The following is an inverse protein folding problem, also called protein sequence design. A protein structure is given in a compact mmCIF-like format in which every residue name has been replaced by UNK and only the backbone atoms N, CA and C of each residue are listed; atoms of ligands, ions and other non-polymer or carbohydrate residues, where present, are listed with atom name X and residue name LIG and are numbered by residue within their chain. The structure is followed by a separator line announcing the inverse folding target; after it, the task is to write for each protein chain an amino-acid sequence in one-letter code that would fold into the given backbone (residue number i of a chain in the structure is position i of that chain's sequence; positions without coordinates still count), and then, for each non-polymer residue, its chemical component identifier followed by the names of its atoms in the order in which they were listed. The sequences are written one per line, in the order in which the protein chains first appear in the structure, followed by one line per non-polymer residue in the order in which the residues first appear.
data_IF_464257544298
#
_entry.id   IF_464257544298
#
_cell.length_a   1.000
_cell.length_b   1.000
_cell.length_c   1.000
_cell.angle_alpha   90.00
_cell.angle_beta   90.00
_cell.angle_gamma   90.00
#
_symmetry.space_group_name_H-M   'P 1'
#
loop_
_entity.id
_entity.type
_entity.pdbx_description
1 polymer ?
#
# COMPACT_ATOMS: atom_id res chain seq x y z
N UNK A 1 -11.74 -28.57 -3.90
CA UNK A 1 -12.52 -28.31 -2.66
C UNK A 1 -11.69 -28.45 -1.28
N UNK A 2 -12.40 -27.45 -1.30
CA UNK A 2 -11.75 -26.47 0.45
C UNK A 2 -11.88 -27.92 0.96
N UNK A 3 -11.18 -28.14 2.43
CA UNK A 3 -10.85 -29.30 3.30
C UNK A 3 -11.88 -29.21 4.31
N UNK A 4 -12.32 -28.05 4.58
CA UNK A 4 -13.16 -27.55 5.55
C UNK A 4 -14.65 -27.85 5.43
N UNK A 5 -15.05 -27.64 3.92
CA UNK A 5 -16.85 -27.71 3.45
C UNK A 5 -16.86 -29.45 3.78
N UNK A 6 -15.78 -30.27 3.58
CA UNK A 6 -16.16 -31.87 3.89
C UNK A 6 -15.13 -32.45 4.52
N UNK A 7 -14.87 -31.94 6.65
CA UNK A 7 -13.94 -32.00 7.25
C UNK A 7 -14.59 -33.63 7.95
N UNK A 8 -16.10 -33.49 8.23
CA UNK A 8 -16.67 -34.66 8.43
C UNK A 8 -16.70 -36.13 7.66
N UNK A 9 -16.15 -36.11 6.47
CA UNK A 9 -16.18 -36.80 5.66
C UNK A 9 -14.47 -37.29 5.49
N UNK A 10 -13.74 -36.60 5.45
CA UNK A 10 -12.49 -36.30 5.87
C UNK A 10 -12.22 -37.61 7.08
N UNK A 11 -13.12 -36.83 8.33
CA UNK A 11 -12.86 -37.88 9.47
C UNK A 11 -13.30 -39.13 9.46
N UNK A 12 -14.31 -39.57 8.88
CA UNK A 12 -14.95 -40.46 8.57
C UNK A 12 -14.14 -41.78 8.34
N UNK A 13 -13.71 -41.27 6.59
CA UNK A 13 -12.74 -41.92 6.27
C UNK A 13 -11.73 -42.21 6.72
N UNK A 14 -10.87 -41.49 7.67
CA UNK A 14 -9.95 -41.81 8.57
C UNK A 14 -9.93 -42.96 9.70
N UNK A 15 -11.37 -43.00 10.01
CA UNK A 15 -11.88 -44.32 11.12
C UNK A 15 -12.14 -45.13 10.29
N UNK A 16 -12.62 -45.01 9.16
CA UNK A 16 -12.59 -46.51 8.06
C UNK A 16 -10.96 -47.08 7.73
N UNK A 17 -10.33 -46.25 7.86
CA UNK A 17 -8.91 -46.53 7.07
C UNK A 17 -8.58 -47.55 8.24
N UNK A 18 -8.67 -46.71 9.90
CA UNK A 18 -8.15 -47.05 10.97
C UNK A 18 -8.52 -48.69 11.15
N UNK A 19 -9.98 -49.22 11.33
CA UNK A 19 -10.49 -50.48 11.02
C UNK A 19 -9.88 -51.42 10.04
N UNK A 20 -9.31 -51.23 9.15
CA UNK A 20 -8.82 -52.07 7.98
C UNK A 20 -7.69 -52.82 8.54
N UNK A 21 -7.23 -53.93 7.84
CA UNK A 21 -5.77 -54.96 8.06
C UNK A 21 -4.98 -53.90 7.54
N UNK A 22 -3.62 -53.51 8.13
CA UNK A 22 -2.34 -53.05 7.59
C UNK A 22 -2.18 -53.28 5.64
N UNK A 23 -2.39 -54.72 5.58
CA UNK A 23 -2.18 -55.53 4.25
C UNK A 23 -2.95 -54.84 3.32
N UNK A 24 -4.48 -54.23 4.00
CA UNK A 24 -5.64 -54.15 2.99
C UNK A 24 -5.51 -52.62 2.76
N UNK A 25 -5.19 -52.09 3.40
CA UNK A 25 -4.70 -50.22 3.44
C UNK A 25 -3.82 -50.14 1.95
N UNK A 26 -3.99 -49.32 1.02
CA UNK A 26 -3.06 -48.55 0.30
C UNK A 26 -1.73 -48.34 0.82
N UNK A 27 -1.31 -48.65 -0.06
CA UNK A 27 0.40 -47.88 0.30
C UNK A 27 0.66 -46.24 0.55
N UNK A 28 -0.51 -45.34 -0.59
CA UNK A 28 -0.30 -43.79 -0.14
C UNK A 28 -0.97 -43.65 0.92
N UNK A 29 -2.29 -44.22 1.61
CA UNK A 29 -2.78 -44.17 2.09
C UNK A 29 -2.50 -44.56 4.48
N UNK A 30 -1.36 -45.52 4.12
CA UNK A 30 -0.74 -46.21 5.53
C UNK A 30 -0.40 -44.98 6.18
N UNK A 31 0.20 -43.93 5.73
CA UNK A 31 0.56 -42.62 6.82
C UNK A 31 -0.25 -42.20 7.31
N UNK A 32 -1.74 -42.06 6.43
CA UNK A 32 -3.11 -41.38 7.28
C UNK A 32 -3.91 -42.23 8.12
N UNK A 33 -3.70 -43.67 7.72
CA UNK A 33 -4.12 -44.67 8.69
C UNK A 33 -3.46 -44.78 10.21
N UNK A 34 -1.85 -44.54 10.26
CA UNK A 34 -0.77 -44.33 10.81
C UNK A 34 -1.14 -43.43 12.08
N UNK A 35 -1.84 -42.15 11.28
CA UNK A 35 -1.96 -40.50 12.15
C UNK A 35 -2.58 -40.70 12.85
N UNK A 36 -2.65 -40.47 14.35
CA UNK A 36 -3.11 -40.91 15.17
C UNK A 36 -3.77 -38.63 15.49
N UNK A 37 -2.85 -38.01 14.38
CA UNK A 37 -3.37 -36.36 15.02
C UNK A 37 -4.60 -36.13 15.46
N UNK A 38 -5.15 -35.33 15.55
CA UNK A 38 -7.08 -34.69 15.79
C UNK A 38 -6.69 -34.01 14.19
N UNK A 39 -5.80 -33.84 13.19
CA UNK A 39 -5.91 -32.55 11.92
C UNK A 39 -4.62 -33.47 11.44
N UNK A 40 -5.77 -33.60 10.08
CA UNK A 40 -4.40 -34.19 9.04
C UNK A 40 -3.71 -32.39 8.70
N UNK A 41 -2.06 -32.81 8.41
CA UNK A 41 -1.33 -31.72 7.51
C UNK A 41 -2.27 -31.74 6.18
N UNK A 42 -2.18 -30.45 5.29
CA UNK A 42 -2.75 -30.78 3.79
C UNK A 42 -2.34 -31.40 3.37
N UNK A 43 -0.82 -31.75 3.22
CA UNK A 43 -0.61 -32.49 1.75
C UNK A 43 -1.64 -33.83 2.33
N UNK A 44 -1.79 -34.84 3.66
CA UNK A 44 -1.96 -35.85 3.97
C UNK A 44 -3.86 -35.55 3.59
N UNK A 45 -4.32 -34.73 4.25
CA UNK A 45 -6.04 -34.35 3.36
C UNK A 45 -5.95 -34.23 2.15
N UNK A 46 -5.27 -33.55 1.38
CA UNK A 46 -5.40 -33.64 -0.15
C UNK A 46 -5.44 -35.10 -0.73
N UNK A 47 -4.28 -36.21 -0.03
CA UNK A 47 -4.14 -37.50 -0.39
C UNK A 47 -5.02 -38.12 -0.14
N UNK A 48 -5.85 -37.70 0.91
CA UNK A 48 -7.16 -38.90 1.16
C UNK A 48 -8.36 -38.30 0.76
N UNK A 49 -8.40 -37.18 0.38
CA UNK A 49 -9.45 -36.53 -0.69
C UNK A 49 -9.75 -37.61 -2.02
N UNK A 50 -8.61 -36.89 -2.71
CA UNK A 50 -7.82 -38.15 -3.83
C UNK A 50 -8.41 -39.09 -4.13
N UNK A 51 -7.75 -39.84 -2.37
CA UNK A 51 -8.36 -41.04 -2.59
C UNK A 51 -9.92 -41.66 -2.57
N UNK A 52 -10.63 -40.72 -2.41
CA UNK A 52 -11.77 -40.54 -1.90
C UNK A 52 -12.53 -40.69 -3.11
N UNK A 53 -11.77 -39.74 -4.11
CA UNK A 53 -12.73 -39.60 -5.35
C UNK A 53 -12.48 -40.91 -5.95
N UNK A 54 -11.36 -41.56 -6.18
CA UNK A 54 -10.88 -42.79 -7.02
C UNK A 54 -11.55 -44.19 -6.19
N UNK A 55 -11.35 -43.96 -5.34
CA UNK A 55 -11.61 -45.51 -4.79
C UNK A 55 -13.48 -45.30 -3.92
N UNK A 56 -14.08 -46.36 -5.02
CA UNK A 56 -16.01 -45.94 -4.43
C UNK A 56 -15.81 -46.76 -2.83
N UNK A 57 -15.18 -47.95 -3.09
CA UNK A 57 -15.32 -48.92 -1.74
C UNK A 57 -14.85 -47.70 -0.62
N UNK A 58 -13.80 -47.09 -0.30
CA UNK A 58 -13.27 -46.14 0.32
C UNK A 58 -14.31 -45.29 0.97
N UNK A 59 -14.91 -44.56 -0.35
CA UNK A 59 -16.12 -43.82 0.29
C UNK A 59 -17.50 -44.92 0.59
N UNK A 60 -17.70 -45.78 0.15
CA UNK A 60 -19.26 -47.09 1.09
C UNK A 60 -18.74 -47.01 2.28
N UNK A 61 -17.48 -47.39 2.94
CA UNK A 61 -16.84 -47.38 4.50
C UNK A 61 -16.84 -46.51 4.49
N UNK A 62 -16.41 -44.85 4.35
CA UNK A 62 -16.37 -43.93 5.71
C UNK A 62 -18.22 -43.36 5.33
N UNK A 63 -18.81 -43.60 4.81
CA UNK A 63 -20.26 -42.99 4.74
C UNK A 63 -21.11 -44.22 5.37
N UNK A 64 -20.86 -45.60 5.96
CA UNK A 64 -20.99 -46.32 7.13
C UNK A 64 -20.19 -45.94 8.48
N UNK A 65 -19.25 -45.45 8.38
CA UNK A 65 -18.82 -44.74 9.72
C UNK A 65 -19.77 -43.21 10.38
N UNK A 66 -19.92 -42.87 8.89
CA UNK A 66 -20.28 -41.18 9.15
C UNK A 66 -21.66 -41.50 10.23
N UNK A 67 -21.95 -40.74 10.91
CA UNK A 67 -23.14 -40.91 11.49
C UNK A 67 -24.63 -40.12 10.68
N UNK A 68 -25.75 -40.54 10.98
CA UNK A 68 -26.77 -40.48 9.88
C UNK A 68 -27.36 -39.25 9.99
N UNK A 69 -27.05 -38.81 11.45
CA UNK A 69 -27.67 -37.37 11.30
C UNK A 69 -26.58 -36.51 10.55
N UNK A 70 -25.70 -36.52 10.42
CA UNK A 70 -24.52 -35.75 9.66
C UNK A 70 -25.37 -35.67 8.39
N UNK A 71 -26.08 -34.15 7.90
CA UNK A 71 -26.43 -34.03 6.81
C UNK A 71 -25.45 -32.72 6.41
N UNK A 72 -25.17 -32.90 4.78
CA UNK A 72 -24.19 -31.22 4.35
C UNK A 72 -23.33 -32.21 3.18
N UNK A 73 -22.61 -30.78 2.90
CA UNK A 73 -21.24 -31.34 1.95
C UNK A 73 -20.62 -32.40 2.19
N UNK A 74 -20.34 -32.48 3.15
CA UNK A 74 -19.54 -34.14 3.59
C UNK A 74 -20.33 -35.23 3.03
N UNK A 75 -21.89 -35.44 3.89
CA UNK A 75 -22.34 -36.67 2.94
C UNK A 75 -22.88 -36.73 1.66
N UNK A 76 -23.23 -35.17 0.69
CA UNK A 76 -23.36 -35.63 -0.03
C UNK A 76 -22.01 -35.70 -1.43
N UNK A 77 -20.58 -35.36 -1.01
CA UNK A 77 -19.14 -35.40 -1.59
C UNK A 77 -19.23 -37.23 -1.39
N UNK A 78 -19.55 -38.40 -0.26
CA UNK A 78 -19.78 -39.67 -0.08
C UNK A 78 -20.55 -40.63 -0.97
N UNK A 79 -21.99 -39.93 -0.76
CA UNK A 79 -23.16 -40.61 -1.32
C UNK A 79 -22.28 -40.04 -3.33
N UNK A 80 -22.87 -39.10 -3.29
CA UNK A 80 -22.31 -38.41 -5.14
C UNK A 80 -23.80 -39.00 -5.91
N UNK A 81 -25.03 -38.79 -5.14
CA UNK A 81 -26.34 -38.27 -5.96
C UNK A 81 -25.93 -38.03 -7.44
N UNK A 82 -27.09 -38.16 -8.50
CA UNK A 82 -26.94 -37.36 -9.52
C UNK A 82 -27.07 -35.34 -9.12
N UNK A 83 -25.93 -34.82 -10.00
CA UNK A 83 -25.72 -33.71 -9.81
C UNK A 83 -25.05 -32.80 -8.42
N UNK A 84 -24.28 -33.91 -7.86
CA UNK A 84 -23.91 -33.58 -6.54
C UNK A 84 -22.65 -32.39 -6.36
N UNK A 85 -21.91 -32.60 -7.28
CA UNK A 85 -21.11 -31.71 -7.78
C UNK A 85 -21.64 -29.89 -7.71
N UNK A 86 -22.56 -29.89 -8.85
CA UNK A 86 -23.41 -28.47 -9.05
C UNK A 86 -23.84 -27.99 -7.64
N UNK A 87 -24.73 -28.86 -6.49
CA UNK A 87 -24.91 -28.54 -5.47
C UNK A 87 -23.44 -28.77 -4.28
N UNK A 88 -22.88 -29.07 -4.25
CA UNK A 88 -21.50 -28.97 -3.25
C UNK A 88 -20.96 -27.20 -3.66
N UNK A 89 -20.93 -26.91 -4.85
CA UNK A 89 -20.61 -26.15 -5.73
C UNK A 89 -21.51 -24.83 -5.52
N UNK A 90 -23.16 -24.78 -5.32
CA UNK A 90 -24.00 -24.12 -4.76
C UNK A 90 -23.49 -23.98 -3.37
N UNK A 91 -23.35 -25.17 -2.31
CA UNK A 91 -23.02 -24.32 -1.30
C UNK A 91 -21.59 -24.04 -0.84
N UNK A 92 -20.63 -24.31 -1.76
CA UNK A 92 -19.31 -23.52 -1.57
C UNK A 92 -19.94 -22.08 -1.64
N UNK A 93 -20.55 -21.48 -3.22
CA UNK A 93 -20.48 -20.37 -3.21
C UNK A 93 -21.36 -19.78 -2.35
N UNK A 94 -22.43 -20.42 -1.60
CA UNK A 94 -23.12 -19.73 -0.56
C UNK A 94 -22.37 -18.84 0.83
N UNK A 95 -21.44 -19.93 1.17
CA UNK A 95 -20.14 -20.04 2.27
C UNK A 95 -19.49 -18.55 1.55
N UNK A 96 -19.13 -18.90 0.60
CA UNK A 96 -17.90 -17.71 0.37
C UNK A 96 -18.80 -16.30 0.62
N UNK A 97 -19.57 -16.28 -0.09
CA UNK A 97 -20.56 -14.84 0.09
C UNK A 97 -20.66 -14.46 1.21
N UNK A 98 -21.18 -15.62 1.92
CA UNK A 98 -21.39 -15.25 3.56
C UNK A 98 -20.19 -14.61 4.61
N UNK A 99 -19.12 -15.36 4.27
CA UNK A 99 -17.73 -14.80 4.57
C UNK A 99 -17.48 -14.04 4.22
N UNK A 100 -17.64 -13.33 3.10
CA UNK A 100 -17.11 -12.31 2.33
C UNK A 100 -17.95 -11.02 2.98
N UNK A 101 -19.16 -11.12 3.22
CA UNK A 101 -20.20 -9.71 3.68
C UNK A 101 -19.94 -9.84 5.41
N UNK A 102 -19.45 -11.28 6.28
CA UNK A 102 -19.06 -10.89 7.60
C UNK A 102 -17.98 -10.24 7.79
N UNK A 103 -16.83 -10.38 6.73
CA UNK A 103 -15.69 -9.46 6.39
C UNK A 103 -15.94 -8.29 6.62
N UNK A 104 -16.73 -7.41 4.90
CA UNK A 104 -17.34 -6.08 5.20
C UNK A 104 -17.99 -5.68 6.40
N UNK A 105 -18.85 -6.87 7.09
CA UNK A 105 -19.69 -5.81 8.24
C UNK A 105 -18.33 -5.67 9.04
N UNK A 106 -17.07 -6.74 9.37
CA UNK A 106 -16.39 -6.52 10.73
C UNK A 106 -15.34 -4.83 9.91
N UNK A 107 -15.20 -4.98 9.16
CA UNK A 107 -14.32 -3.87 8.18
C UNK A 107 -14.80 -2.65 8.32
N UNK A 108 -16.44 -2.80 8.43
CA UNK A 108 -17.01 -1.22 8.44
C UNK A 108 -16.99 -0.79 10.02
N UNK A 109 -17.84 -2.34 10.51
CA UNK A 109 -17.22 -1.54 11.96
C UNK A 109 -15.77 -1.16 12.59
N UNK A 110 -14.59 -1.62 11.67
CA UNK A 110 -13.49 -1.32 12.36
C UNK A 110 -13.18 0.53 11.79
N UNK A 111 -13.57 0.52 10.47
CA UNK A 111 -13.31 1.65 10.18
C UNK A 111 -14.57 2.85 10.53
N UNK A 112 -15.48 2.49 11.31
CA UNK A 112 -16.28 3.23 11.61
C UNK A 112 -15.77 3.73 13.32
N UNK A 113 -15.15 2.91 14.19
CA UNK A 113 -14.24 2.56 15.29
C UNK A 113 -13.09 4.04 15.54
N UNK A 114 -12.00 3.61 13.77
CA UNK A 114 -11.31 4.12 13.76
C UNK A 114 -11.39 5.79 13.32
N UNK A 115 -12.25 5.90 12.59
CA UNK A 115 -13.02 7.32 12.73
C UNK A 115 -13.01 8.18 13.77
N UNK A 116 -14.43 7.07 14.82
CA UNK A 116 -14.48 7.87 16.07
C UNK A 116 -13.18 7.73 17.01
N UNK A 117 -12.36 7.28 16.94
CA UNK A 117 -11.11 7.43 17.04
C UNK A 117 -10.37 8.79 16.84
N UNK A 118 -10.16 8.84 15.73
CA UNK A 118 -9.70 10.33 15.05
C UNK A 118 -10.31 11.18 14.94
N UNK A 119 -11.79 11.62 15.47
CA UNK A 119 -12.86 12.85 15.40
C UNK A 119 -12.38 12.97 17.07
N UNK A 120 -12.28 11.95 18.26
CA UNK A 120 -12.32 12.32 19.44
C UNK A 120 -10.67 12.91 19.74
N UNK A 121 -9.46 12.37 18.94
CA UNK A 121 -8.19 13.09 19.07
C UNK A 121 -8.31 14.51 18.04
N UNK A 122 -9.10 14.71 17.53
CA UNK A 122 -9.13 16.05 16.37
C UNK A 122 -9.61 17.00 17.59
N UNK A 123 -10.64 16.81 18.15
CA UNK A 123 -11.22 16.92 19.21
C UNK A 123 -10.60 17.87 20.31
N UNK A 124 -9.68 16.37 20.93
CA UNK A 124 -8.51 16.73 21.93
C UNK A 124 -7.69 17.78 21.75
N UNK A 125 -7.21 17.85 20.42
CA UNK A 125 -6.15 18.54 19.93
C UNK A 125 -6.67 20.31 19.93
N UNK A 126 -7.90 20.04 19.15
CA UNK A 126 -8.39 21.64 19.27
C UNK A 126 -8.56 21.95 20.71
N UNK A 127 -9.16 21.39 21.47
CA UNK A 127 -9.74 21.82 22.97
C UNK A 127 -8.08 22.29 23.60
N UNK A 128 -6.92 21.23 23.21
CA UNK A 128 -5.67 21.50 23.52
C UNK A 128 -5.02 22.99 23.15
N UNK A 129 -5.12 23.19 21.75
CA UNK A 129 -5.04 24.38 21.61
C UNK A 129 -5.56 25.72 22.02
N UNK A 130 -7.33 25.66 22.29
CA UNK A 130 -7.93 26.69 22.86
C UNK A 130 -7.61 27.05 24.19
N UNK A 131 -6.99 26.37 24.95
CA UNK A 131 -6.49 26.30 26.23
C UNK A 131 -5.02 27.35 26.19
N UNK A 132 -4.46 26.46 25.14
CA UNK A 132 -3.27 27.31 25.25
C UNK A 132 -3.20 28.58 25.20
N UNK A 133 -3.87 29.08 23.99
CA UNK A 133 -4.41 30.19 23.54
C UNK A 133 -4.84 31.10 24.89
N UNK A 134 -5.98 30.88 25.61
CA UNK A 134 -6.18 31.19 26.75
C UNK A 134 -4.95 31.61 27.90
N UNK A 135 -4.27 30.29 28.19
CA UNK A 135 -3.23 30.99 28.72
C UNK A 135 -2.23 31.95 28.28
N UNK A 136 -1.84 32.02 26.83
CA UNK A 136 -1.32 33.00 26.40
C UNK A 136 -2.19 34.55 26.38
N UNK A 137 -3.38 34.37 26.21
CA UNK A 137 -3.72 35.72 26.48
C UNK A 137 -3.81 36.19 27.93
N UNK A 138 -4.18 35.47 28.76
CA UNK A 138 -3.56 35.80 30.11
C UNK A 138 -2.51 36.18 30.60
N UNK A 139 -1.36 35.96 30.42
CA UNK A 139 -0.55 35.78 30.14
C UNK A 139 0.46 36.70 29.92
N UNK A 140 -0.07 37.43 28.73
CA UNK A 140 0.18 38.64 28.11
C UNK A 140 -0.76 40.02 28.81
N UNK A 141 -1.84 39.41 29.10
CA UNK A 141 -2.42 41.05 29.90
C UNK A 141 -2.04 40.63 31.60
N UNK A 142 -1.10 39.58 32.42
CA UNK A 142 -0.68 40.06 33.26
C UNK A 142 0.99 40.52 33.34
N UNK A 143 1.63 40.56 31.78
CA UNK A 143 2.74 41.38 31.49
C UNK A 143 2.64 42.78 31.12
N UNK A 144 0.78 43.25 30.63
CA UNK A 144 0.87 44.18 30.75
C UNK A 144 0.39 44.79 31.99
N UNK A 145 -0.43 44.13 32.50
CA UNK A 145 -0.19 45.03 33.69
C UNK A 145 0.52 45.62 34.71
N UNK A 146 1.81 44.74 34.56
CA UNK A 146 3.16 44.30 35.66
C UNK A 146 4.08 45.69 34.56
N UNK A 147 3.45 45.96 33.35
CA UNK A 147 4.21 47.30 32.76
C UNK A 147 3.66 48.79 32.88
N UNK A 148 2.20 48.82 33.77
CA UNK A 148 1.59 49.28 33.54
C UNK A 148 1.76 50.12 35.37
N UNK A 149 2.39 49.13 36.50
CA UNK A 149 2.45 49.35 37.60
C UNK A 149 3.96 49.96 37.53
N UNK A 150 4.95 49.69 36.60
CA UNK A 150 6.01 50.04 36.34
C UNK A 150 6.78 51.49 35.69
N UNK A 151 5.42 52.39 35.04
CA UNK A 151 5.06 53.86 35.44
C UNK A 151 6.21 54.50 36.47
N UNK A 152 7.08 55.30 36.18
CA UNK A 152 7.67 56.21 37.31
C UNK A 152 6.79 57.17 38.19
N UNK A 153 6.17 56.71 38.93
CA UNK A 153 5.53 57.46 39.85
C UNK A 153 6.80 57.98 40.97
N UNK A 154 6.77 59.34 41.33
CA UNK A 154 7.86 59.65 41.94
C UNK A 154 7.88 59.05 43.05
N UNK A 155 9.17 59.46 43.98
CA UNK A 155 10.01 58.31 44.98
C UNK A 155 8.93 58.32 46.04
N UNK A 156 9.05 57.05 46.64
CA UNK A 156 7.89 56.44 47.60
C UNK A 156 8.32 54.94 48.07
N UNK A 157 7.85 54.90 49.29
CA UNK A 157 8.67 54.33 50.89
C UNK A 157 8.96 52.77 51.07
N UNK A 158 9.55 52.15 51.82
CA UNK A 158 10.02 51.16 51.74
C UNK A 158 9.13 49.61 51.68
N UNK A 159 8.18 49.72 51.26
CA UNK A 159 6.94 48.67 51.08
C UNK A 159 7.31 47.61 49.57
N UNK A 160 8.01 48.30 48.97
CA UNK A 160 8.26 48.17 47.50
C UNK A 160 8.65 46.69 47.32
N UNK A 161 10.01 46.81 48.78
CA UNK A 161 10.44 45.33 48.46
C UNK A 161 10.22 44.02 48.51
N UNK A 162 9.16 44.02 49.60
CA UNK A 162 8.26 42.95 49.50
C UNK A 162 7.64 42.26 48.17
N UNK A 163 7.02 43.51 47.80
CA UNK A 163 6.51 43.66 46.43
C UNK A 163 7.09 42.80 45.45
N UNK A 164 8.31 43.30 45.31
CA UNK A 164 9.49 43.07 44.26
C UNK A 164 9.50 41.42 44.71
N UNK A 165 10.09 41.34 46.19
CA UNK A 165 10.21 39.55 46.42
C UNK A 165 8.90 39.03 46.43
N UNK A 166 8.05 39.00 45.94
CA UNK A 166 6.51 38.49 46.16
C UNK A 166 7.04 37.83 44.40
N UNK A 167 7.13 39.07 43.62
CA UNK A 167 6.92 39.19 42.14
C UNK A 167 8.12 38.49 41.99
N UNK A 168 9.28 38.17 42.34
CA UNK A 168 10.47 37.06 42.00
C UNK A 168 9.87 35.65 42.28
N UNK A 169 9.13 35.66 43.33
CA UNK A 169 9.01 34.04 43.64
C UNK A 169 7.86 33.01 43.11
N UNK A 170 6.59 34.47 42.28
CA UNK A 170 6.01 34.11 41.29
C UNK A 170 6.10 34.07 40.34
N UNK A 171 7.11 34.40 39.77
CA UNK A 171 7.92 34.27 38.40
C UNK A 171 8.69 33.32 38.31
N UNK A 172 9.46 32.36 39.78
CA UNK A 172 10.31 31.23 39.61
C UNK A 172 9.06 30.31 39.65
N UNK A 173 8.33 29.89 40.35
CA UNK A 173 7.16 29.11 40.28
C UNK A 173 6.42 29.23 38.79
N UNK A 174 6.09 30.22 37.85
CA UNK A 174 5.61 29.91 36.47
C UNK A 174 6.50 29.40 35.73
N UNK A 175 8.42 29.88 35.54
CA UNK A 175 9.30 29.31 35.13
C UNK A 175 9.10 27.91 35.64
N UNK A 176 9.03 27.06 36.92
CA UNK A 176 9.21 25.83 37.11
C UNK A 176 7.76 25.11 36.63
N UNK A 177 6.46 25.62 36.42
CA UNK A 177 5.87 25.52 35.89
C UNK A 177 5.55 25.00 34.44
N UNK A 178 6.41 25.92 33.61
CA UNK A 178 6.55 26.17 32.30
C UNK A 178 7.23 24.62 32.02
N UNK A 179 8.93 24.31 32.72
CA UNK A 179 9.65 23.38 32.77
C UNK A 179 9.22 22.23 32.98
N UNK A 180 8.31 21.98 34.40
CA UNK A 180 7.78 20.51 34.42
C UNK A 180 6.30 20.27 33.04
N UNK A 181 6.14 21.55 32.56
CA UNK A 181 5.01 20.91 31.38
C UNK A 181 5.73 20.66 30.29
N UNK A 182 7.11 21.32 29.79
CA UNK A 182 7.52 20.95 28.35
C UNK A 182 8.46 19.38 29.08
N UNK A 183 8.47 19.20 30.21
CA UNK A 183 8.84 17.26 30.56
C UNK A 183 7.82 16.53 30.28
N UNK A 184 6.81 17.13 30.26
CA UNK A 184 5.42 16.48 30.11
C UNK A 184 5.06 15.79 28.97
N UNK A 185 5.14 17.19 27.84
CA UNK A 185 4.99 17.41 26.36
C UNK A 185 6.03 16.15 26.04
N UNK A 186 7.46 16.08 26.05
CA UNK A 186 8.53 15.16 25.68
C UNK A 186 8.16 14.24 26.17
N UNK A 187 7.64 13.52 27.43
CA UNK A 187 7.50 12.57 27.57
C UNK A 187 6.09 11.61 26.89
N UNK A 188 5.25 12.65 26.87
CA UNK A 188 4.12 11.94 25.46
C UNK A 188 4.67 12.36 23.99
N UNK A 189 5.64 12.97 23.97
CA UNK A 189 6.55 12.01 22.20
C UNK A 189 6.91 11.13 22.18
N UNK A 190 7.58 11.15 23.95
CA UNK A 190 8.46 9.78 23.63
C UNK A 190 7.59 8.51 23.59
N UNK A 191 6.49 8.38 24.50
CA UNK A 191 5.05 7.59 24.71
C UNK A 191 4.48 7.31 22.84
N UNK A 192 3.98 8.36 22.46
CA UNK A 192 3.81 8.61 20.99
C UNK A 192 4.55 7.44 20.26
N UNK A 193 6.04 7.96 20.27
CA UNK A 193 7.06 7.32 19.34
C UNK A 193 6.99 6.11 19.37
N UNK A 194 7.04 5.40 20.95
CA UNK A 194 6.75 4.18 21.37
C UNK A 194 5.76 3.55 20.37
N UNK A 195 4.40 3.99 21.13
CA UNK A 195 3.33 3.76 20.04
C UNK A 195 3.37 2.93 18.74
N UNK A 196 3.85 4.79 18.64
CA UNK A 196 4.02 3.72 16.86
C UNK A 196 5.12 2.81 16.38
N UNK A 197 5.97 2.58 17.33
CA UNK A 197 6.58 1.61 17.23
C UNK A 197 6.30 0.35 17.81
N UNK A 198 4.99 0.46 18.82
CA UNK A 198 4.42 -1.02 19.24
C UNK A 198 3.00 -1.28 18.27
N UNK A 199 2.82 -0.80 17.35
CA UNK A 199 1.44 -1.08 16.04
C UNK A 199 2.20 -2.41 15.65
N UNK A 200 1.59 -3.35 15.76
CA UNK A 200 2.54 -5.09 15.20
C UNK A 200 2.37 -4.34 13.67
N UNK A 201 2.95 -4.24 13.06
CA UNK A 201 3.25 -4.77 11.67
C UNK A 201 2.12 -5.75 11.76
N UNK A 202 0.72 -5.72 11.11
CA UNK A 202 0.58 -6.99 10.70
C UNK A 202 1.19 -7.75 9.82
N UNK A 203 1.27 -8.57 10.23
CA UNK A 203 2.22 -9.85 9.22
C UNK A 203 1.39 -10.06 7.33
N UNK A 204 1.73 -8.86 6.77
CA UNK A 204 1.65 -9.22 5.38
C UNK A 204 2.92 -9.70 5.36
N UNK A 205 3.07 -10.84 5.02
CA UNK A 205 3.98 -11.71 4.18
C UNK A 205 4.64 -10.91 3.00
N UNK A 206 5.32 -10.07 3.70
CA UNK A 206 6.58 -9.35 3.07
C UNK A 206 7.86 -9.98 2.79
N UNK A 207 8.05 -11.40 2.49
CA UNK A 207 9.54 -12.47 2.42
C UNK A 207 10.44 -10.88 2.71
N UNK A 208 11.26 -10.61 3.28
CA UNK A 208 12.27 -9.90 3.45
C UNK A 208 13.43 -10.64 3.07
N UNK A 209 13.45 -10.52 2.23
CA UNK A 209 14.50 -10.87 1.27
C UNK A 209 16.17 -9.93 1.58
N UNK A 210 16.59 -10.27 2.75
CA UNK A 210 17.94 -10.05 2.97
C UNK A 210 18.50 -10.24 2.00
N UNK A 211 18.80 -9.32 0.92
CA UNK A 211 20.62 -10.14 -0.33
C UNK A 211 21.60 -10.79 1.14
N UNK A 212 21.84 -11.89 0.66
CA UNK A 212 22.44 -12.71 1.53
C UNK A 212 23.74 -12.50 0.80
N UNK A 213 24.38 -11.14 -0.37
CA UNK A 213 25.19 -10.99 -1.14
C UNK A 213 25.14 -9.57 -1.05
N UNK A 214 26.63 -9.45 -0.50
CA UNK A 214 27.28 -7.65 -0.20
C UNK A 214 27.49 -6.87 -1.63
N UNK A 215 27.69 -7.53 -2.55
CA UNK A 215 27.85 -7.36 -4.09
C UNK A 215 26.98 -6.80 -4.51
N UNK A 216 25.31 -7.85 -4.34
CA UNK A 216 24.20 -7.45 -5.02
C UNK A 216 23.93 -5.87 -4.28
N UNK A 217 24.05 -6.08 -3.19
CA UNK A 217 23.51 -4.86 -2.02
C UNK A 217 24.41 -3.57 -2.71
N UNK A 218 25.61 -3.79 -2.67
CA UNK A 218 26.65 -2.78 -3.52
C UNK A 218 26.30 -1.87 -4.73
N UNK A 219 25.94 -3.20 -5.81
CA UNK A 219 25.03 -2.79 -7.30
C UNK A 219 23.51 -2.12 -7.05
N UNK A 220 23.02 -2.45 -5.98
CA UNK A 220 21.61 -1.87 -5.49
C UNK A 220 21.75 -0.20 -5.18
N UNK A 221 22.69 -0.36 -4.04
CA UNK A 221 23.22 1.02 -3.66
C UNK A 221 23.45 1.94 -5.00
N UNK A 222 24.67 1.48 -5.69
CA UNK A 222 25.53 2.01 -7.31
C UNK A 222 23.76 2.66 -8.04
N UNK A 223 23.13 1.55 -8.41
CA UNK A 223 22.16 1.73 -8.65
C UNK A 223 20.78 2.97 -8.18
N UNK A 224 20.76 2.81 -6.66
CA UNK A 224 19.65 3.74 -6.07
C UNK A 224 21.00 5.84 -6.21
N UNK A 225 22.36 5.56 -6.04
CA UNK A 225 23.21 6.76 -6.06
C UNK A 225 23.04 7.46 -8.02
N UNK A 226 22.62 6.44 -8.77
CA UNK A 226 22.75 6.68 -10.20
C UNK A 226 21.32 7.54 -10.53
N UNK A 227 20.35 6.73 -10.00
CA UNK A 227 18.71 7.32 -9.85
C UNK A 227 18.49 8.49 -8.90
N UNK A 228 19.76 8.58 -7.88
CA UNK A 228 19.20 9.64 -6.72
C UNK A 228 20.36 11.05 -7.34
N UNK A 229 20.62 11.08 -8.32
CA UNK A 229 21.57 12.01 -9.11
C UNK A 229 20.40 12.70 -9.82
N UNK A 230 20.07 14.65 -9.15
CA UNK A 230 19.44 15.78 -10.25
C UNK A 230 20.10 15.53 -10.89
N UNK A 231 19.02 15.47 -12.23
CA UNK A 231 19.43 16.01 -13.79
C UNK A 231 20.53 17.17 -14.15
N UNK A 232 21.75 17.22 -14.62
CA UNK A 232 22.36 18.66 -14.55
C UNK A 232 21.37 19.57 -15.49
N UNK A 233 20.47 19.17 -16.25
CA UNK A 233 19.36 19.88 -17.40
C UNK A 233 18.72 21.16 -16.52
N UNK A 234 18.92 21.30 -15.42
CA UNK A 234 17.99 22.11 -15.47
C UNK A 234 18.81 23.44 -14.54
N UNK A 235 19.91 23.65 -15.34
CA UNK A 235 20.38 25.02 -15.62
C UNK A 235 20.71 25.17 -16.97
N UNK A 236 20.43 25.79 -17.75
CA UNK A 236 21.06 26.73 -18.96
C UNK A 236 21.63 26.33 -20.04
N UNK A 237 21.30 26.36 -21.24
CA UNK A 237 21.57 25.48 -22.44
C UNK A 237 22.42 26.36 -22.86
N UNK A 238 23.89 25.93 -23.77
CA UNK A 238 23.34 25.26 -25.20
C UNK A 238 24.61 24.41 -25.68
N UNK A 239 23.49 23.79 -26.51
CA UNK A 239 24.03 22.95 -28.42
C UNK A 239 24.49 22.04 -28.45
N UNK A 240 24.72 20.55 -28.48
CA UNK A 240 25.00 20.42 -29.44
C UNK A 240 25.41 20.51 -30.77
N UNK A 241 26.23 21.10 -31.17
CA UNK A 241 26.61 21.75 -32.43
C UNK A 241 26.58 20.20 -33.61
N UNK A 242 25.75 20.42 -33.97
CA UNK A 242 25.52 19.11 -35.27
C UNK A 242 26.64 19.84 -36.55
N UNK A 243 27.67 19.16 -36.40
CA UNK A 243 28.68 18.65 -37.69
C UNK A 243 27.84 18.29 -38.44
N UNK A 244 28.04 18.86 -39.96
CA UNK A 244 27.54 17.82 -41.00
C UNK A 244 27.60 16.58 -41.09
N UNK A 245 27.75 15.71 -40.38
CA UNK A 245 27.30 13.77 -40.70
C UNK A 245 26.00 13.74 -41.39
N UNK A 246 26.13 13.15 -42.42
CA UNK A 246 25.09 13.01 -43.01
C UNK A 246 24.62 11.27 -42.15
N UNK A 247 23.65 11.28 -41.20
CA UNK A 247 22.97 10.93 -40.46
C UNK A 247 21.40 10.61 -40.24
N UNK A 248 20.76 9.80 -39.36
CA UNK A 248 19.44 9.18 -39.68
C UNK A 248 18.50 10.64 -39.12
N UNK A 249 17.27 11.16 -39.99
CA UNK A 249 16.50 11.42 -38.94
C UNK A 249 15.94 11.41 -37.11
N UNK A 250 15.89 11.84 -36.78
CA UNK A 250 15.71 11.89 -35.32
C UNK A 250 14.71 10.93 -35.52
N UNK A 251 14.68 9.05 -34.89
CA UNK A 251 13.77 8.15 -34.74
C UNK A 251 13.04 8.21 -34.07
N UNK A 252 12.02 8.33 -34.51
CA UNK A 252 10.68 8.01 -34.14
C UNK A 252 10.75 7.40 -32.85
N UNK A 253 10.08 7.70 -31.60
CA UNK A 253 10.43 6.49 -30.87
C UNK A 253 9.01 5.54 -30.69
N UNK A 254 9.04 4.55 -31.45
CA UNK A 254 7.64 3.69 -31.33
C UNK A 254 8.14 2.27 -30.87
N UNK A 255 7.66 1.62 -30.38
CA UNK A 255 7.44 -0.03 -29.61
C UNK A 255 7.87 -0.88 -31.01
N UNK A 256 8.46 -1.84 -30.24
CA UNK A 256 9.03 -3.29 -31.37
C UNK A 256 7.62 -3.78 -31.82
N UNK A 257 8.12 -4.16 -33.49
CA UNK A 257 6.99 -4.62 -34.04
C UNK A 257 6.04 -6.00 -33.17
N UNK A 258 5.08 -6.03 -33.05
CA UNK A 258 4.17 -6.95 -32.25
C UNK A 258 3.92 -6.58 -30.96
N UNK A 259 4.19 -5.48 -30.41
CA UNK A 259 4.01 -5.01 -28.92
C UNK A 259 2.90 -3.91 -29.42
N UNK A 260 1.86 -4.21 -28.84
CA UNK A 260 0.20 -3.18 -28.46
C UNK A 260 0.52 -2.13 -27.63
N UNK A 261 0.30 -1.09 -27.77
CA UNK A 261 0.57 -0.30 -26.48
C UNK A 261 -0.60 -0.27 -25.44
N UNK A 262 -1.65 -1.10 -25.91
CA UNK A 262 -2.20 -1.60 -24.20
C UNK A 262 -1.93 -3.19 -23.84
N UNK A 263 -0.65 -3.61 -24.10
CA UNK A 263 -0.08 -4.91 -23.77
C UNK A 263 1.12 -4.36 -22.28
N UNK A 264 0.95 -5.71 -20.87
CA UNK A 264 2.39 -5.27 -20.24
C UNK A 264 3.30 -5.58 -20.66
N UNK A 265 3.22 -6.16 -21.84
CA UNK A 265 5.02 -6.12 -22.72
C UNK A 265 5.26 -4.77 -23.16
N UNK A 266 4.37 -4.32 -23.15
CA UNK A 266 4.55 -2.63 -23.71
C UNK A 266 5.44 -1.79 -22.60
N UNK A 267 5.05 -2.28 -21.51
CA UNK A 267 5.91 -1.76 -20.19
C UNK A 267 6.86 -2.30 -19.79
N UNK A 268 7.44 -3.98 -19.94
CA UNK A 268 8.27 -4.61 -20.07
C UNK A 268 9.38 -3.91 -20.63
N UNK A 269 9.25 -3.35 -22.16
CA UNK A 269 9.62 -3.39 -23.03
C UNK A 269 11.20 -1.82 -22.72
N UNK A 270 9.88 -0.42 -21.88
CA UNK A 270 10.13 0.43 -21.16
C UNK A 270 11.03 0.27 -20.43
N UNK A 271 10.77 -1.18 -19.62
CA UNK A 271 11.60 -1.56 -18.41
C UNK A 271 13.50 -2.02 -18.90
N UNK A 272 13.40 -2.79 -19.93
CA UNK A 272 14.12 -3.62 -20.38
C UNK A 272 15.28 -2.43 -21.14
N UNK A 273 14.45 -1.31 -21.49
CA UNK A 273 15.71 -0.18 -22.31
C UNK A 273 16.95 0.65 -21.41
N UNK A 274 17.80 0.89 -21.94
CA UNK A 274 19.28 1.23 -21.54
C UNK A 274 19.24 2.67 -21.97
N UNK A 275 18.76 3.68 -22.77
CA UNK A 275 18.87 4.78 -22.96
C UNK A 275 17.71 5.57 -22.14
N UNK A 276 18.08 6.83 -21.34
CA UNK A 276 17.19 7.60 -21.08
C UNK A 276 15.92 7.51 -21.63
N UNK A 277 14.72 7.41 -20.80
CA UNK A 277 13.56 7.65 -21.06
C UNK A 277 12.79 8.92 -19.84
N UNK A 278 11.87 9.55 -20.21
CA UNK A 278 10.75 10.20 -19.10
C UNK A 278 9.14 9.80 -20.36
N UNK A 279 8.98 9.40 -18.74
CA UNK A 279 7.38 8.71 -18.05
C UNK A 279 6.51 9.65 -17.63
N UNK A 280 5.99 10.39 -18.24
CA UNK A 280 4.47 10.88 -18.09
C UNK A 280 3.21 9.99 -17.96
N UNK A 281 2.73 10.00 -16.43
CA UNK A 281 1.56 9.15 -16.02
C UNK A 281 0.52 10.35 -15.61
N UNK A 282 -0.53 9.81 -16.03
CA UNK A 282 -2.18 10.37 -16.45
C UNK A 282 -2.41 9.37 -14.57
N UNK A 283 -2.08 10.24 -13.97
CA UNK A 283 -2.50 9.39 -12.43
C UNK A 283 -4.02 9.05 -11.91
N UNK A 284 -5.17 9.65 -12.12
CA UNK A 284 -6.31 9.55 -12.10
C UNK A 284 -6.57 8.21 -13.40
N UNK A 285 -6.35 8.22 -14.56
CA UNK A 285 -6.11 7.36 -15.52
C UNK A 285 -5.95 5.74 -14.88
N UNK A 286 -4.40 5.89 -14.28
CA UNK A 286 -3.50 4.80 -13.71
C UNK A 286 -4.47 4.47 -12.37
N UNK A 287 -4.84 5.24 -11.70
CA UNK A 287 -5.45 4.61 -10.47
C UNK A 287 -6.97 4.06 -10.30
N UNK A 288 -7.48 4.48 -11.83
CA UNK A 288 -8.82 3.64 -12.03
C UNK A 288 -8.58 2.36 -12.32
N UNK A 289 -7.50 1.88 -13.28
CA UNK A 289 -6.96 0.77 -13.55
C UNK A 289 -6.45 0.23 -12.45
N UNK A 290 -5.58 0.59 -11.53
CA UNK A 290 -5.23 -0.12 -10.60
C UNK A 290 -5.92 -1.02 -9.47
N UNK A 291 -6.78 -0.02 -9.01
CA UNK A 291 -7.64 0.46 -7.84
C UNK A 291 -9.08 0.36 -8.09
N UNK A 292 -10.01 0.66 -9.28
CA UNK A 292 -11.22 0.08 -9.30
C UNK A 292 -12.21 1.05 -9.03
N UNK A 293 -12.47 0.33 -7.61
CA UNK A 293 -13.72 1.38 -6.34
C UNK A 293 -12.97 2.25 -5.95
N UNK A 294 -12.09 2.55 -5.46
CA UNK A 294 -11.15 3.14 -4.58
C UNK A 294 -10.00 4.24 -5.57
N UNK A 295 -10.18 4.43 -6.31
CA UNK A 295 -9.26 5.13 -7.57
C UNK A 295 -9.07 6.44 -7.23
N UNK A 296 -9.97 7.51 -6.34
CA UNK A 296 -10.05 9.06 -6.38
C UNK A 296 -9.35 8.83 -4.25
N UNK A 297 -9.00 7.85 -4.14
CA UNK A 297 -8.10 8.02 -2.45
C UNK A 297 -7.42 8.00 -2.55
N UNK A 298 -6.52 8.78 -1.68
CA UNK A 298 -5.07 8.54 -1.34
C UNK A 298 -4.63 7.26 -1.33
N UNK A 299 -5.37 6.37 -0.71
CA UNK A 299 -4.11 5.01 -1.00
C UNK A 299 -4.38 4.46 -2.51
N UNK A 300 -5.26 4.52 -3.11
CA UNK A 300 -5.13 4.38 -4.75
C UNK A 300 -3.90 4.97 -5.37
N UNK A 301 -3.67 6.69 -4.87
CA UNK A 301 -2.52 7.25 -5.14
C UNK A 301 -1.36 7.11 -4.93
N UNK A 302 -1.19 6.71 -3.53
CA UNK A 302 -0.17 6.05 -3.13
C UNK A 302 -0.12 4.75 -3.75
N UNK A 303 -0.72 4.00 -3.59
CA UNK A 303 -0.82 2.55 -4.22
C UNK A 303 0.08 2.10 -6.26
N UNK A 304 -0.11 3.53 -6.76
CA UNK A 304 0.10 3.86 -8.33
C UNK A 304 1.47 4.75 -8.09
N UNK A 305 1.66 5.20 -7.26
CA UNK A 305 2.96 5.80 -6.92
C UNK A 305 4.14 4.55 -6.43
N UNK A 306 3.50 3.03 -5.33
CA UNK A 306 4.74 2.47 -5.25
C UNK A 306 4.52 1.27 -6.36
N UNK A 307 3.69 1.72 -7.26
CA UNK A 307 4.34 0.82 -8.67
C UNK A 307 5.14 1.21 -9.33
N UNK A 308 4.80 2.51 -9.30
CA UNK A 308 5.72 3.54 -10.45
C UNK A 308 7.10 3.34 -9.85
N UNK A 309 7.39 3.02 -8.46
CA UNK A 309 8.67 2.87 -7.93
C UNK A 309 9.66 2.12 -8.16
N UNK A 310 8.42 0.54 -7.89
CA UNK A 310 9.01 -0.47 -8.45
C UNK A 310 9.08 -0.98 -9.83
N UNK A 311 8.78 0.22 -10.53
CA UNK A 311 9.00 0.31 -12.31
C UNK A 311 10.31 1.00 -12.23
N UNK A 312 10.04 1.83 -12.00
CA UNK A 312 11.61 2.72 -11.89
C UNK A 312 13.03 1.93 -11.68
N UNK A 313 12.71 1.84 -10.07
CA UNK A 313 13.85 0.67 -9.40
C UNK A 313 14.23 -1.03 -10.21
N UNK A 314 13.20 -0.99 -11.22
CA UNK A 314 13.47 -2.25 -12.23
C UNK A 314 14.17 -2.03 -13.34
N UNK A 315 14.29 -0.66 -13.69
CA UNK A 315 14.09 -0.31 -15.55
C UNK A 315 16.27 -0.29 -15.59
N UNK A 316 16.31 -0.85 -16.80
CA UNK A 316 17.93 -1.14 -17.22
C UNK A 316 18.71 0.58 -17.31
N UNK A 317 17.90 1.19 -17.34
CA UNK A 317 18.61 2.21 -17.76
C UNK A 317 17.92 3.81 -17.00
N UNK A 318 18.30 4.96 -17.15
CA UNK A 318 17.83 6.23 -16.68
C UNK A 318 16.42 6.30 -16.66
N UNK A 319 15.68 6.38 -15.89
CA UNK A 319 14.20 6.71 -15.99
C UNK A 319 13.72 7.76 -14.95
N UNK A 320 13.15 9.15 -15.60
CA UNK A 320 12.77 10.21 -14.75
C UNK A 320 10.78 9.40 -14.91
N UNK A 321 10.39 10.08 -13.95
CA UNK A 321 9.06 9.47 -14.07
C UNK A 321 8.06 10.63 -13.52
N UNK A 322 7.03 11.17 -13.77
CA UNK A 322 6.65 12.24 -13.77
C UNK A 322 5.02 11.86 -13.80
N UNK A 323 4.26 11.83 -12.21
CA UNK A 323 2.60 11.85 -12.28
C UNK A 323 2.21 12.71 -11.90
N UNK A 324 0.80 13.45 -12.48
CA UNK A 324 0.21 14.08 -13.14
C UNK A 324 -1.35 14.02 -12.12
N UNK A 325 -2.09 14.90 -11.40
CA UNK A 325 -3.15 14.22 -11.06
C UNK A 325 -4.02 15.60 -10.99
N UNK A 326 -5.15 15.53 -11.33
CA UNK A 326 -5.98 16.33 -11.55
C UNK A 326 -6.39 17.16 -9.80
N UNK A 327 -6.41 18.31 -9.57
CA UNK A 327 -6.59 18.70 -8.38
C UNK A 327 -7.21 20.06 -8.25
N UNK A 328 -7.92 20.26 -6.94
CA UNK A 328 -8.12 21.97 -7.28
C UNK A 328 -6.54 22.72 -6.80
N UNK A 329 -5.77 22.15 -6.13
CA UNK A 329 -4.91 22.63 -5.67
C UNK A 329 -3.60 22.66 -6.34
N UNK A 330 -2.81 24.05 -6.85
CA UNK A 330 -1.92 23.09 -7.52
C UNK A 330 -0.50 23.51 -6.78
N UNK A 331 -0.19 22.10 -6.90
CA UNK A 331 1.02 21.45 -5.94
C UNK A 331 2.24 20.71 -6.70
N UNK A 332 3.06 21.25 -6.75
CA UNK A 332 4.26 20.75 -7.36
C UNK A 332 5.18 19.96 -6.32
N UNK A 333 5.10 18.46 -6.11
CA UNK A 333 6.42 17.92 -5.03
C UNK A 333 7.66 17.37 -5.88
N UNK A 334 8.59 18.14 -5.05
CA UNK A 334 9.45 17.21 -5.39
C UNK A 334 10.07 15.88 -5.68
N UNK A 335 10.94 15.01 -6.54
CA UNK A 335 11.07 14.20 -6.50
C UNK A 335 11.28 13.43 -4.68
N UNK A 336 10.35 12.87 -4.07
CA UNK A 336 10.19 11.72 -3.29
C UNK A 336 11.62 10.84 -3.33
N UNK A 337 11.55 10.17 -1.77
CA UNK A 337 12.70 9.59 -1.54
C UNK A 337 12.90 8.38 -2.94
N UNK A 338 11.57 7.57 -3.59
CA UNK A 338 11.61 6.87 -4.66
C UNK A 338 11.71 7.78 -5.78
N UNK A 339 12.14 8.86 -5.61
CA UNK A 339 12.53 9.77 -7.14
C UNK A 339 11.28 9.74 -8.30
N UNK A 340 9.91 10.16 -7.96
CA UNK A 340 8.76 10.19 -8.51
C UNK A 340 8.73 11.50 -8.34
N UNK A 341 8.49 12.25 -9.39
CA UNK A 341 8.07 13.52 -9.53
C UNK A 341 6.55 13.65 -9.70
N UNK A 342 5.63 14.05 -8.55
CA UNK A 342 3.89 14.39 -8.31
C UNK A 342 3.79 15.71 -8.45
N UNK A 343 2.91 16.01 -9.75
CA UNK A 343 2.32 16.88 -10.00
C UNK A 343 0.22 16.96 -9.56
N UNK A 344 0.11 18.23 -8.72
CA UNK A 344 -1.06 18.52 -8.55
C UNK A 344 -1.42 19.49 -9.12
N UNK A 345 -2.29 19.58 -10.81
CA UNK A 345 -2.83 20.45 -11.09
C UNK A 345 -4.58 20.39 -11.59
N UNK A 346 -4.79 21.71 -11.43
CA UNK A 346 -6.27 21.92 -11.69
C UNK A 346 -6.79 21.39 -13.32
N UNK A 347 -6.32 21.17 -14.17
CA UNK A 347 -6.01 20.02 -15.50
C UNK A 347 -4.66 19.10 -15.70
N UNK A 348 -4.83 18.18 -15.81
CA UNK A 348 -4.14 17.05 -15.62
C UNK A 348 -3.77 16.95 -17.17
N UNK A 349 -4.40 16.92 -18.04
CA UNK A 349 -4.91 16.47 -19.31
C UNK A 349 -3.89 17.29 -20.40
N UNK A 350 -4.34 18.70 -19.66
CA UNK A 350 -3.51 20.45 -20.31
C UNK A 350 -2.25 19.77 -20.14
N UNK A 351 -1.43 19.28 -18.45
CA UNK A 351 -0.23 19.42 -18.22
C UNK A 351 0.14 18.52 -18.77
N UNK A 352 -0.18 17.09 -18.76
CA UNK A 352 0.43 15.80 -19.48
C UNK A 352 0.74 16.11 -20.84
N UNK A 353 -0.45 17.18 -21.85
CA UNK A 353 0.02 17.61 -22.88
C UNK A 353 1.18 18.54 -23.15
N UNK A 354 1.28 19.24 -22.26
CA UNK A 354 2.26 20.35 -22.08
C UNK A 354 3.70 19.90 -21.35
N UNK A 355 3.58 18.93 -21.07
CA UNK A 355 5.27 18.01 -20.37
C UNK A 355 5.46 17.25 -21.50
N UNK A 356 4.95 17.12 -22.09
CA UNK A 356 5.02 16.03 -23.21
C UNK A 356 5.86 16.99 -24.51
N UNK A 357 5.30 18.39 -24.73
CA UNK A 357 6.25 18.99 -25.45
C UNK A 357 7.14 20.04 -25.25
N UNK A 358 7.41 19.73 -23.72
CA UNK A 358 8.86 20.62 -23.30
C UNK A 358 9.93 19.33 -23.05
N UNK A 359 9.70 18.05 -23.18
CA UNK A 359 10.95 17.19 -23.15
C UNK A 359 11.85 17.32 -24.03
N UNK A 360 13.12 16.77 -23.69
CA UNK A 360 14.08 17.27 -24.83
C UNK A 360 14.33 15.70 -24.90
N UNK A 361 13.86 14.34 -25.76
CA UNK A 361 14.19 13.30 -25.61
C UNK A 361 12.96 12.52 -25.82
N UNK A 362 13.36 10.85 -25.33
CA UNK A 362 12.39 9.94 -25.60
C UNK A 362 11.25 10.08 -24.61
N UNK A 363 10.08 10.17 -25.21
CA UNK A 363 9.13 10.59 -23.94
C UNK A 363 7.60 9.24 -24.00
N UNK A 364 7.32 8.64 -22.96
CA UNK A 364 5.96 7.92 -22.84
C UNK A 364 5.17 8.76 -21.74
N UNK A 365 4.00 8.57 -22.79
CA UNK A 365 2.84 9.18 -22.52
C UNK A 365 1.79 8.04 -21.57
N UNK A 366 1.44 7.90 -20.35
CA UNK A 366 0.44 6.71 -20.33
C UNK A 366 -0.62 7.42 -20.04
N UNK A 367 -1.65 7.25 -20.41
CA UNK A 367 -3.18 7.72 -20.14
C UNK A 367 -3.67 6.57 -21.03
N UNK A 368 -5.49 6.58 -20.33
CA UNK A 368 -6.68 5.62 -21.53
C UNK A 368 -7.07 6.95 -21.80
N UNK A 369 -7.41 8.35 -22.01
CA UNK A 369 -7.79 9.73 -22.32
C UNK A 369 -7.32 9.60 -23.79
N UNK A 370 -8.40 9.18 -24.91
CA UNK A 370 -7.80 9.41 -26.50
C UNK A 370 -7.67 11.05 -26.58
N UNK A 371 -8.20 11.86 -25.86
CA UNK A 371 -8.16 13.58 -26.09
C UNK A 371 -6.66 14.09 -25.55
N UNK A 372 -5.94 13.27 -24.53
CA UNK A 372 -4.49 13.35 -24.55
C UNK A 372 -3.69 12.60 -25.40
N UNK A 373 -3.77 11.31 -25.58
CA UNK A 373 -3.02 10.71 -26.81
C UNK A 373 -2.92 11.72 -28.00
N UNK A 374 -4.23 12.05 -28.45
CA UNK A 374 -4.05 12.98 -29.86
C UNK A 374 -3.71 14.66 -29.41
N UNK A 375 -3.03 14.71 -28.43
CA UNK A 375 -2.72 16.28 -28.09
C UNK A 375 -1.08 16.29 -27.53
N UNK A 376 -0.60 15.23 -27.15
CA UNK A 376 0.65 15.10 -27.14
C UNK A 376 1.91 15.20 -28.07
N UNK A 377 2.97 15.19 -27.85
CA UNK A 377 4.01 15.74 -29.24
C UNK A 377 4.30 15.02 -29.56
N UNK A 378 4.52 15.36 -31.58
CA UNK A 378 5.54 14.24 -32.23
C UNK A 378 6.24 13.81 -31.89
N UNK A 379 6.33 12.44 -32.31
CA UNK A 379 7.13 11.23 -31.63
C UNK A 379 7.03 10.82 -29.95
N UNK A 380 6.33 11.20 -29.45
CA UNK A 380 5.87 10.96 -27.94
C UNK A 380 5.35 9.10 -28.46
N UNK A 381 5.44 8.19 -27.70
CA UNK A 381 5.30 7.31 -27.20
C UNK A 381 4.26 6.90 -26.48
N UNK A 382 3.09 6.47 -26.80
CA UNK A 382 1.67 6.76 -25.96
C UNK A 382 1.05 4.99 -25.76
N UNK A 383 0.70 4.99 -24.41
CA UNK A 383 1.12 3.39 -23.78
C UNK A 383 -0.91 4.12 -22.78
N UNK A 384 -1.44 2.67 -22.87
CA UNK A 384 -2.79 2.87 -22.27
C UNK A 384 -2.57 2.34 -20.71
N UNK A 385 -3.03 2.82 -19.81
CA UNK A 385 -2.92 2.62 -18.46
C UNK A 385 -3.71 1.40 -17.87
N UNK A 386 -3.78 0.43 -19.02
CA UNK A 386 -4.46 -0.85 -18.72
C UNK A 386 -3.11 -1.55 -18.69
N UNK A 387 -2.08 -1.13 -19.52
CA UNK A 387 -0.71 -1.82 -19.80
C UNK A 387 -0.32 -2.27 -18.71
N UNK A 388 -0.07 -0.72 -17.94
CA UNK A 388 0.41 -0.17 -16.62
C UNK A 388 0.14 -1.16 -15.60
N UNK A 389 -0.98 -1.32 -15.25
CA UNK A 389 -2.20 -2.00 -14.17
C UNK A 389 -2.02 -3.50 -14.47
N UNK A 390 -2.37 -4.17 -15.74
CA UNK A 390 -1.71 -5.48 -16.23
C UNK A 390 -0.21 -5.83 -15.62
N UNK A 391 0.87 -5.08 -15.83
CA UNK A 391 2.27 -5.27 -15.93
C UNK A 391 2.37 -5.18 -13.98
N UNK A 392 1.57 -4.42 -13.51
CA UNK A 392 1.86 -4.21 -11.81
C UNK A 392 1.10 -5.19 -11.25
N UNK A 393 0.15 -5.91 -11.69
CA UNK A 393 -0.81 -6.99 -11.33
C UNK A 393 -0.07 -8.42 -11.55
N UNK A 394 0.72 -8.47 -12.69
CA UNK A 394 1.49 -9.56 -13.01
C UNK A 394 2.81 -10.49 -12.07
N UNK A 395 3.16 -9.19 -10.86
CA UNK A 395 3.70 -9.21 -9.80
C UNK A 395 3.64 -8.87 -8.55
#
# INVERSE_FOLDING_TARGET
MDGKLISDAVAAARRALKELEPTEVPARLRRIAASSARWLPAPLERTLIEALDEHGWLREKALDEMPAEVVGPSRLFLERPNDWDAEIGRIAAAAAVAEEQRLIGDLTRQVEALTMQRDQARDKVKALQANLESERAAHREAIAALRDVRKPSAPQPPDQTRYVEELVERNKTLVQRLADRERRLDKTRADLLKARRAIPRSESTETEIRPADPVSLGRQLDRMMANARPDPAIGGVPVRQAGPSDGPTPGVFELPRGLTPDSAAAIGFLVDRSEPVWVIVDGYNASFHVDGVGFATPAARTRVTNGLAGLRARASGPMRITVVWDSTEDETEAPTATGIERKFVADADEEVRRLSHEATGDVVVISTDREVHAGVAPGTLVLWSEALADWLRAR
#
